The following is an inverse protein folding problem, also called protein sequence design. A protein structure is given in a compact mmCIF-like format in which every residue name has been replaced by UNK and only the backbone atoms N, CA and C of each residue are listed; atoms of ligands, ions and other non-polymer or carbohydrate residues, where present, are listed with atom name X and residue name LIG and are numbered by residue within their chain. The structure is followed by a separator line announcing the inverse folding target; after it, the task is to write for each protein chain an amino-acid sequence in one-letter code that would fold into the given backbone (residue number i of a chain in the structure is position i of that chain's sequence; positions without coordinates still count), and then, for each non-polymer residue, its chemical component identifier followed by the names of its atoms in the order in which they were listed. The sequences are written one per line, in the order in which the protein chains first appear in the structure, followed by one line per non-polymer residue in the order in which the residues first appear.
data_IF_444844110831
#
_entry.id   IF_444844110831
#
_cell.length_a   1.000
_cell.length_b   1.000
_cell.length_c   1.000
_cell.angle_alpha   90.00
_cell.angle_beta   90.00
_cell.angle_gamma   90.00
#
_symmetry.space_group_name_H-M   'P 1'
#
loop_
_entity.id
_entity.type
_entity.pdbx_description
1 polymer ?
#
# COMPACT_ATOMS: atom_id res chain seq x y z
N UNK A 1 14.69 2.78 -26.73
CA UNK A 1 13.82 1.97 -25.81
C UNK A 1 13.13 2.55 -24.14
N UNK A 2 14.04 3.54 -23.58
CA UNK A 2 13.72 4.66 -22.55
C UNK A 2 12.94 5.32 -23.18
N UNK A 3 12.75 6.21 -24.04
CA UNK A 3 12.01 6.80 -24.35
C UNK A 3 10.47 6.71 -24.32
N UNK A 4 10.08 5.31 -24.73
CA UNK A 4 8.66 5.22 -24.49
C UNK A 4 8.40 4.60 -22.97
N UNK A 5 9.50 3.85 -22.23
CA UNK A 5 9.07 3.61 -20.99
C UNK A 5 8.93 4.99 -20.07
N UNK A 6 9.52 6.28 -20.63
CA UNK A 6 9.27 7.74 -19.72
C UNK A 6 7.85 7.46 -20.12
N UNK A 7 7.95 8.38 -21.52
CA UNK A 7 6.08 8.44 -21.67
C UNK A 7 5.35 7.70 -21.36
N UNK A 8 5.25 6.48 -21.01
CA UNK A 8 4.11 5.57 -20.18
C UNK A 8 3.80 5.96 -18.52
N UNK A 9 5.15 6.07 -17.72
CA UNK A 9 5.15 6.30 -17.07
C UNK A 9 4.70 8.32 -16.91
N UNK A 10 4.96 9.14 -17.63
CA UNK A 10 4.25 9.81 -17.33
C UNK A 10 2.57 10.29 -17.74
N UNK A 11 2.19 9.40 -18.45
CA UNK A 11 0.92 9.36 -18.90
C UNK A 11 -0.19 8.80 -17.42
N UNK A 12 0.60 7.83 -16.80
CA UNK A 12 0.20 7.03 -15.72
C UNK A 12 0.24 8.18 -14.87
N UNK A 13 0.92 8.97 -14.75
CA UNK A 13 0.93 10.04 -13.34
C UNK A 13 0.41 11.25 -14.01
N UNK A 14 -0.44 11.63 -14.77
CA UNK A 14 -1.30 12.18 -15.29
C UNK A 14 -2.40 11.95 -15.05
N UNK A 15 -2.46 10.51 -14.99
CA UNK A 15 -3.97 9.85 -14.91
C UNK A 15 -4.02 9.73 -13.76
N UNK A 16 -3.66 9.55 -13.01
CA UNK A 16 -3.94 9.45 -11.52
C UNK A 16 -3.10 10.20 -10.51
N UNK A 17 -2.71 11.38 -10.61
CA UNK A 17 -2.44 12.86 -9.95
C UNK A 17 -3.56 12.89 -9.52
N UNK A 18 -4.72 13.39 -9.30
CA UNK A 18 -5.72 13.56 -8.72
C UNK A 18 -6.10 12.96 -7.27
N UNK A 19 -6.06 11.20 -7.39
CA UNK A 19 -5.89 10.54 -6.61
C UNK A 19 -4.79 10.25 -5.57
N UNK A 20 -3.49 10.72 -6.47
CA UNK A 20 -2.08 10.43 -5.86
C UNK A 20 -1.97 11.43 -4.59
N UNK A 21 -2.73 12.85 -4.98
CA UNK A 21 -2.40 13.85 -4.21
C UNK A 21 -2.99 14.23 -3.61
N UNK A 22 -4.42 14.05 -2.83
CA UNK A 22 -5.60 13.58 -2.05
C UNK A 22 -5.24 14.01 -0.68
N UNK A 23 -4.50 13.53 -0.33
CA UNK A 23 -3.40 13.64 0.96
C UNK A 23 -2.98 14.93 1.04
N UNK A 24 -2.40 15.43 0.14
CA UNK A 24 -1.82 17.05 -0.14
C UNK A 24 -2.78 18.13 0.30
N UNK A 25 -4.20 18.21 0.09
CA UNK A 25 -5.24 19.28 0.30
C UNK A 25 -4.98 19.77 1.84
N UNK A 26 -5.44 20.71 2.16
CA UNK A 26 -4.86 21.61 3.23
C UNK A 26 -5.85 20.94 4.39
N UNK A 27 -6.87 20.54 3.77
CA UNK A 27 -8.52 19.83 4.86
C UNK A 27 -7.71 18.15 5.53
N UNK A 28 -6.54 18.04 4.56
CA UNK A 28 -5.80 16.58 5.52
C UNK A 28 -4.82 16.52 6.43
N UNK A 29 -4.89 15.99 7.83
CA UNK A 29 -3.93 16.45 8.68
C UNK A 29 -2.50 16.10 8.24
N UNK A 30 -1.86 17.24 9.01
CA UNK A 30 -0.59 16.87 7.90
C UNK A 30 0.26 15.85 8.44
N UNK A 31 -0.05 15.32 9.91
CA UNK A 31 0.57 14.00 10.71
C UNK A 31 0.39 13.23 9.72
N UNK A 32 -0.50 12.60 9.01
CA UNK A 32 -0.88 11.41 7.84
C UNK A 32 0.33 11.57 6.85
N UNK A 33 0.38 12.57 6.21
CA UNK A 33 1.21 12.63 4.83
C UNK A 33 2.60 11.96 4.68
N UNK A 34 3.26 11.86 5.78
CA UNK A 34 4.43 11.13 5.94
C UNK A 34 4.31 9.82 6.04
N UNK A 35 3.10 9.15 6.56
CA UNK A 35 2.70 7.35 6.27
C UNK A 35 2.34 7.09 5.14
N UNK A 36 1.39 7.82 4.75
CA UNK A 36 0.90 8.30 3.24
C UNK A 36 1.61 8.21 2.51
N UNK A 37 2.80 9.03 2.14
CA UNK A 37 3.66 9.10 1.16
C UNK A 37 4.34 7.49 0.96
N UNK A 38 4.75 7.00 1.91
CA UNK A 38 5.50 5.76 1.52
C UNK A 38 5.18 4.57 1.92
N UNK A 39 5.26 3.22 1.04
CA UNK A 39 4.57 2.56 0.69
C UNK A 39 5.64 1.44 1.49
N UNK A 40 6.21 0.98 2.53
CA UNK A 40 7.31 0.61 3.12
C UNK A 40 7.18 -0.28 4.19
N UNK A 41 6.20 -0.41 3.92
CA UNK A 41 5.21 -1.57 5.21
C UNK A 41 5.12 -2.26 3.83
N UNK A 42 4.20 -2.10 2.91
CA UNK A 42 3.15 -3.69 1.87
C UNK A 42 4.73 -3.72 0.92
N UNK A 43 6.13 -3.10 0.71
CA UNK A 43 7.08 -3.30 0.41
C UNK A 43 8.09 -4.51 0.89
N UNK A 44 7.98 -4.40 2.22
CA UNK A 44 8.55 -5.17 3.53
C UNK A 44 7.92 -5.93 2.97
N UNK A 45 6.85 -6.60 3.31
CA UNK A 45 5.44 -7.73 3.43
C UNK A 45 5.68 -8.93 1.84
N UNK A 46 6.04 -7.58 0.54
CA UNK A 46 5.90 -7.91 -0.62
C UNK A 46 7.06 -8.67 -0.83
N UNK A 47 8.60 -8.29 -0.16
CA UNK A 47 10.15 -8.70 -0.11
C UNK A 47 10.10 -10.27 0.35
N UNK A 48 9.28 -9.95 1.84
CA UNK A 48 8.88 -11.58 2.53
C UNK A 48 8.41 -12.50 1.73
N UNK A 49 7.22 -12.35 1.19
CA UNK A 49 6.54 -13.12 0.07
C UNK A 49 7.18 -13.89 -0.65
N UNK A 50 7.86 -12.71 -1.07
CA UNK A 50 8.66 -13.09 -2.28
C UNK A 50 9.71 -14.14 -1.66
N UNK A 51 10.59 -13.19 -0.78
CA UNK A 51 11.55 -14.49 -0.56
C UNK A 51 11.34 -15.93 -0.14
N UNK A 52 9.69 -15.92 0.34
CA UNK A 52 9.32 -17.43 0.84
C UNK A 52 8.49 -18.50 -0.32
N UNK A 53 8.22 -17.54 -1.21
CA UNK A 53 7.65 -18.37 -3.09
C UNK A 53 9.25 -19.01 -3.23
N UNK A 54 9.90 -17.95 -2.79
CA UNK A 54 11.13 -18.67 -3.84
C UNK A 54 11.90 -19.69 -2.92
N UNK A 55 11.71 -19.87 -2.23
CA UNK A 55 11.78 -21.23 -1.66
C UNK A 55 11.55 -22.36 -1.58
N UNK A 56 9.94 -22.32 -1.68
CA UNK A 56 8.96 -23.07 -2.39
C UNK A 56 9.52 -24.13 -3.35
N UNK A 57 10.22 -23.04 -4.85
CA UNK A 57 10.53 -23.17 -6.10
C UNK A 57 9.33 -23.53 -6.69
N UNK A 58 8.34 -24.96 -6.59
CA UNK A 58 7.26 -24.79 -7.42
C UNK A 58 6.27 -25.71 -6.81
N UNK A 59 5.14 -25.02 -6.80
CA UNK A 59 4.28 -25.29 -5.96
C UNK A 59 2.90 -26.05 -6.61
N UNK A 60 2.52 -27.03 -5.81
CA UNK A 60 1.50 -28.75 -6.22
C UNK A 60 0.17 -27.67 -7.02
N UNK A 61 0.22 -26.48 -6.68
CA UNK A 61 -1.10 -25.58 -7.64
C UNK A 61 -1.29 -24.35 -6.98
N UNK A 62 -1.93 -23.77 -7.81
CA UNK A 62 -2.46 -22.10 -7.77
C UNK A 62 -2.81 -21.64 -6.13
N UNK A 63 -3.77 -22.73 -5.51
CA UNK A 63 -4.19 -22.27 -4.33
C UNK A 63 -3.48 -22.94 -3.00
N UNK A 64 -2.24 -24.00 -3.02
CA UNK A 64 -1.33 -23.64 -2.42
C UNK A 64 -0.83 -22.71 -1.82
N UNK A 65 -0.26 -21.75 -3.55
CA UNK A 65 0.86 -20.59 -3.36
C UNK A 65 -0.02 -19.67 -2.81
N UNK A 66 -1.71 -19.46 -2.88
CA UNK A 66 -2.20 -18.43 -2.67
C UNK A 66 -2.40 -18.45 -0.68
N UNK A 67 -2.18 -19.60 -0.69
CA UNK A 67 -2.36 -20.18 0.98
C UNK A 67 -1.49 -19.53 1.32
N UNK A 68 0.16 -19.95 1.14
CA UNK A 68 1.31 -19.19 1.72
C UNK A 68 1.03 -17.64 1.67
N UNK A 69 0.78 -16.93 0.66
CA UNK A 69 0.77 -15.86 0.49
C UNK A 69 -0.34 -15.03 1.66
N UNK A 70 -1.55 -15.70 1.47
CA UNK A 70 -2.56 -15.36 2.76
C UNK A 70 -2.51 -15.87 4.11
N UNK A 71 -1.40 -16.71 4.56
CA UNK A 71 -0.97 -16.98 5.64
C UNK A 71 0.23 -16.08 6.15
N UNK A 72 1.01 -15.42 5.63
CA UNK A 72 1.87 -14.60 5.51
C UNK A 72 1.29 -13.10 5.81
N UNK A 73 0.26 -12.32 4.57
CA UNK A 73 -0.89 -11.35 5.27
C UNK A 73 -1.22 -11.52 6.73
N UNK A 74 -1.90 -12.42 7.03
CA UNK A 74 -3.11 -12.75 8.41
C UNK A 74 -1.61 -12.51 9.24
N UNK A 75 -0.19 -13.28 9.31
CA UNK A 75 0.29 -12.86 9.93
C UNK A 75 0.98 -11.71 10.86
N UNK A 76 1.15 -11.14 9.54
CA UNK A 76 1.63 -9.80 9.59
C UNK A 76 0.42 -8.47 10.37
N UNK A 77 -0.23 -8.80 9.52
CA UNK A 77 -2.02 -7.87 10.22
C UNK A 77 -1.84 -8.29 11.31
N UNK A 78 -1.92 -9.96 12.10
CA UNK A 78 -2.22 -9.69 13.35
C UNK A 78 -0.80 -9.59 14.76
N UNK A 79 -0.06 -9.65 13.91
CA UNK A 79 1.32 -9.48 15.21
C UNK A 79 2.05 -7.80 14.85
N UNK A 80 2.17 -7.14 13.78
CA UNK A 80 3.17 -6.38 13.60
C UNK A 80 1.70 -5.29 13.40
N UNK A 81 0.72 -4.86 12.48
CA UNK A 81 -0.05 -3.93 11.75
C UNK A 81 -1.07 -3.65 12.79
N UNK A 82 -1.39 -4.46 13.80
CA UNK A 82 -2.87 -4.45 14.87
C UNK A 82 -2.14 -3.50 16.19
N UNK A 83 -0.22 -3.87 16.07
CA UNK A 83 0.14 -3.79 17.81
C UNK A 83 0.45 -1.96 17.58
N UNK A 84 0.04 -0.88 16.45
CA UNK A 84 -0.10 0.59 16.74
C UNK A 84 -1.07 0.92 15.79
N UNK A 85 -1.72 2.05 15.94
CA UNK A 85 -3.09 3.00 15.31
C UNK A 85 -1.87 3.76 14.01
N UNK A 86 -2.13 2.68 12.52
CA UNK A 86 -1.43 3.70 11.35
C UNK A 86 -2.02 4.80 11.15
N UNK A 87 -3.31 5.09 11.32
CA UNK A 87 -3.42 6.37 10.65
C UNK A 87 -4.68 6.59 12.15
N UNK A 88 -4.89 7.74 12.67
CA UNK A 88 -5.42 8.84 13.36
C UNK A 88 -6.81 9.24 12.79
N UNK A 89 -8.18 8.09 13.04
CA UNK A 89 -9.14 9.04 12.27
C UNK A 89 -10.22 9.69 12.77
N UNK A 90 -9.76 10.03 14.03
CA UNK A 90 -10.20 11.35 14.97
C UNK A 90 -10.28 12.66 14.26
N UNK A 91 -8.59 12.86 13.24
CA UNK A 91 -8.19 13.98 12.95
C UNK A 91 -8.71 14.07 11.43
N UNK A 92 -9.62 13.23 11.20
CA UNK A 92 -10.44 13.16 9.83
C UNK A 92 -12.21 13.78 9.75
N UNK A 93 -12.49 13.87 11.10
CA UNK A 93 -13.97 13.97 11.12
C UNK A 93 -14.36 15.41 10.52
N UNK A 94 -13.38 16.50 10.49
CA UNK A 94 -13.77 17.72 9.89
C UNK A 94 -14.06 17.68 8.71
N UNK A 95 -13.71 16.82 7.61
CA UNK A 95 -13.69 17.00 6.14
C UNK A 95 -14.88 15.80 5.70
N UNK A 96 -15.22 14.67 6.31
CA UNK A 96 -16.43 14.00 5.78
C UNK A 96 -17.72 14.57 6.58
N UNK A 97 -17.61 16.03 6.72
CA UNK A 97 -18.95 17.02 7.44
C UNK A 97 -19.71 17.69 6.20
N UNK A 98 -18.50 17.95 5.29
CA UNK A 98 -18.86 19.12 4.24
C UNK A 98 -18.79 18.34 2.45
N UNK A 99 -18.85 17.42 2.65
CA UNK A 99 -19.21 16.58 1.15
C UNK A 99 -20.61 15.93 1.43
N UNK A 100 -21.56 16.49 2.02
CA UNK A 100 -23.18 16.66 1.62
C UNK A 100 -23.47 18.22 0.63
#
# INVERSE_FOLDING_TARGET
MESKGLKAAASCLREGISETTTYLLDDYPVEHRRRIRTNNMIERLNREIRRRTRVVGSFPDGRSALMLVCARIRYVTANQWSARRYLDMSRLDGIMQSTD
#
